data_IF_373754346600
#
_entry.id   IF_373754346600
#
_cell.length_a   1.000
_cell.length_b   1.000
_cell.length_c   1.000
_cell.angle_alpha   90.00
_cell.angle_beta   90.00
_cell.angle_gamma   90.00
#
_symmetry.space_group_name_H-M   'P 1'
#
loop_
_entity.id
_entity.type
_entity.pdbx_description
1 polymer ?
#
# COMPACT_ATOMS: atom_id res chain seq x y z
N UNK A 1 8.74 -2.53 39.29
CA UNK A 1 8.22 -2.88 38.19
C UNK A 1 6.98 -2.24 38.15
N UNK A 2 7.05 -1.74 36.61
CA UNK A 2 5.65 -1.38 36.23
C UNK A 2 4.50 -2.32 35.75
N UNK A 3 3.56 -2.15 36.50
CA UNK A 3 2.42 -3.32 36.34
C UNK A 3 1.64 -2.05 35.31
N UNK A 4 1.19 -3.23 34.24
CA UNK A 4 0.15 -2.49 33.14
C UNK A 4 -1.30 -3.38 33.38
N UNK A 5 -2.06 -2.39 33.74
CA UNK A 5 -3.58 -3.42 33.93
C UNK A 5 -4.29 -3.67 32.67
N UNK A 6 -4.06 -3.07 31.62
CA UNK A 6 -4.55 -3.13 30.19
C UNK A 6 -3.71 -2.75 28.88
N UNK A 7 -3.89 -3.23 27.99
CA UNK A 7 -3.19 -2.86 26.61
C UNK A 7 -2.83 -1.36 26.51
N UNK A 8 -3.89 -0.63 26.93
CA UNK A 8 -3.44 0.90 26.07
C UNK A 8 -2.73 1.04 27.46
N UNK A 9 -2.41 0.97 28.43
CA UNK A 9 -1.26 1.43 29.47
C UNK A 9 -0.28 0.58 29.02
N UNK A 10 -0.12 -0.44 28.32
CA UNK A 10 1.53 -0.50 28.53
C UNK A 10 1.83 -0.05 26.67
N UNK A 11 0.67 0.17 26.27
CA UNK A 11 1.00 1.02 24.62
C UNK A 11 1.33 2.61 25.19
N UNK A 12 0.79 2.88 26.07
CA UNK A 12 1.38 4.51 26.44
C UNK A 12 2.21 4.58 27.29
N UNK A 13 3.28 3.71 27.64
CA UNK A 13 4.25 3.37 28.30
C UNK A 13 5.56 3.39 26.95
N UNK A 14 5.04 2.79 25.60
CA UNK A 14 5.78 1.77 25.07
C UNK A 14 6.32 3.26 24.25
N UNK A 15 4.47 4.07 23.67
CA UNK A 15 4.77 5.53 23.00
C UNK A 15 5.76 6.24 23.55
N UNK A 16 5.31 6.93 24.86
CA UNK A 16 6.47 7.48 25.33
C UNK A 16 7.96 7.41 25.74
N UNK A 17 8.17 6.29 25.58
CA UNK A 17 10.00 5.44 25.25
C UNK A 17 10.68 5.38 24.10
N UNK A 18 9.57 5.65 22.91
CA UNK A 18 9.94 5.13 21.40
C UNK A 18 9.36 6.51 20.81
N UNK A 19 9.53 7.96 21.14
CA UNK A 19 9.07 9.41 20.03
C UNK A 19 9.67 9.27 19.56
N UNK A 20 9.56 9.12 17.57
CA UNK A 20 9.86 9.59 16.65
C UNK A 20 9.57 10.60 15.57
N UNK A 21 9.20 11.98 15.42
CA UNK A 21 8.61 12.58 15.49
C UNK A 21 8.14 12.68 13.51
N UNK A 22 9.05 12.17 12.61
CA UNK A 22 8.60 12.49 11.25
C UNK A 22 8.02 11.53 10.72
N UNK A 23 7.71 10.01 11.85
CA UNK A 23 6.82 9.36 11.12
C UNK A 23 5.20 9.09 11.64
N UNK A 24 5.49 9.87 12.77
CA UNK A 24 4.06 10.60 14.00
C UNK A 24 2.85 11.25 12.53
N UNK A 25 3.46 12.65 11.95
CA UNK A 25 2.61 13.04 11.36
C UNK A 25 1.85 12.74 10.11
N UNK A 26 2.14 11.69 9.87
CA UNK A 26 1.54 10.63 8.56
C UNK A 26 0.78 9.59 9.41
N UNK A 27 0.49 9.17 10.26
CA UNK A 27 0.13 8.40 10.87
C UNK A 27 -0.97 8.79 11.40
N UNK A 28 -1.00 10.21 12.54
CA UNK A 28 -2.09 11.02 13.24
C UNK A 28 -3.07 11.10 11.91
N UNK A 29 -3.00 11.70 10.44
CA UNK A 29 -3.77 11.92 9.67
C UNK A 29 -4.90 10.63 9.67
N UNK A 30 -4.24 9.71 10.12
CA UNK A 30 -5.48 8.34 9.10
C UNK A 30 -6.57 7.85 10.42
N UNK A 31 -6.17 8.66 11.43
CA UNK A 31 -7.15 8.63 12.84
C UNK A 31 -7.86 10.01 13.12
N UNK A 32 -8.18 11.03 12.12
CA UNK A 32 -8.85 11.90 12.39
C UNK A 32 -10.02 11.55 12.40
N UNK A 33 -11.33 12.27 12.59
CA UNK A 33 -12.83 11.71 12.64
C UNK A 33 -13.03 12.77 11.54
N UNK A 34 -13.82 12.67 10.76
CA UNK A 34 -14.61 13.42 10.00
C UNK A 34 -16.16 14.17 10.36
N UNK A 35 -16.20 13.27 11.47
CA UNK A 35 -17.80 13.64 12.17
C UNK A 35 -17.72 13.38 13.49
N UNK A 36 -18.58 14.51 14.34
CA UNK A 36 -18.73 13.91 15.83
C UNK A 36 -19.26 12.91 16.19
N UNK A 37 -20.52 12.34 15.32
CA UNK A 37 -21.34 10.92 15.28
C UNK A 37 -20.96 9.93 14.75
N UNK A 38 -20.44 8.60 15.05
CA UNK A 38 -19.95 7.87 14.04
C UNK A 38 -21.39 6.57 14.08
N UNK A 39 -21.62 6.50 12.76
CA UNK A 39 -22.53 5.49 12.64
C UNK A 39 -22.03 4.45 11.65
N UNK A 40 -22.29 2.89 12.35
CA UNK A 40 -21.32 1.99 12.24
C UNK A 40 -22.12 0.84 11.01
N UNK A 41 -23.68 1.08 11.24
CA UNK A 41 -25.14 0.34 10.53
C UNK A 41 -25.74 1.02 9.66
N UNK A 42 -26.55 0.41 8.94
CA UNK A 42 -27.70 1.05 8.10
C UNK A 42 -28.22 1.15 9.46
N UNK A 43 -28.54 0.11 10.06
CA UNK A 43 -30.17 0.56 11.03
C UNK A 43 -30.18 0.93 12.39
N UNK A 44 -28.10 1.23 12.91
CA UNK A 44 -28.41 1.95 14.17
C UNK A 44 -28.35 2.91 14.31
N UNK A 45 -28.56 3.98 15.49
CA UNK A 45 -28.28 5.09 15.48
C UNK A 45 -26.77 5.41 15.55
N UNK A 46 -26.85 6.63 15.16
CA UNK A 46 -25.51 7.52 15.16
C UNK A 46 -25.04 7.19 17.14
N UNK A 47 -23.88 7.19 17.35
CA UNK A 47 -23.60 7.46 18.75
C UNK A 47 -22.34 8.18 18.62
N UNK A 48 -22.08 8.72 19.45
CA UNK A 48 -20.88 9.54 20.05
C UNK A 48 -19.75 8.38 20.08
N UNK A 49 -18.82 8.23 19.19
CA UNK A 49 -17.77 7.19 19.34
C UNK A 49 -16.40 7.60 18.50
N UNK A 50 -15.07 7.95 19.58
CA UNK A 50 -13.95 8.48 19.16
C UNK A 50 -13.28 7.57 18.22
N UNK A 51 -12.00 7.80 17.66
CA UNK A 51 -10.97 7.35 16.79
C UNK A 51 -10.16 6.50 18.19
N UNK A 52 -9.41 5.64 18.41
CA UNK A 52 -8.35 5.39 18.70
C UNK A 52 -7.29 6.23 18.52
N UNK A 53 -6.82 6.04 20.08
CA UNK A 53 -5.11 7.19 19.91
C UNK A 53 -4.50 6.73 18.80
N UNK A 54 -4.06 7.77 17.94
CA UNK A 54 -2.79 7.23 17.15
C UNK A 54 -1.72 6.35 17.24
N UNK A 55 -1.11 7.17 18.48
CA UNK A 55 0.45 6.56 19.02
C UNK A 55 0.39 5.82 19.30
N UNK A 56 -1.11 5.46 20.58
CA UNK A 56 -1.19 4.12 21.08
C UNK A 56 -1.29 2.98 20.20
N UNK A 57 -2.05 3.38 19.11
CA UNK A 57 -2.68 2.33 18.08
C UNK A 57 -0.90 1.97 17.05
N UNK A 58 0.02 2.92 17.18
CA UNK A 58 1.02 2.82 16.40
C UNK A 58 1.89 2.16 17.26
N UNK A 59 1.95 1.91 18.28
CA UNK A 59 2.91 1.37 19.41
C UNK A 59 2.36 -0.07 19.65
N UNK A 60 1.19 0.00 19.69
CA UNK A 60 0.53 -1.35 19.97
C UNK A 60 0.61 -2.20 18.76
N UNK A 61 0.43 -1.78 17.21
CA UNK A 61 0.53 -2.57 16.33
C UNK A 61 2.57 -2.61 16.48
N UNK A 62 3.12 -2.07 16.68
CA UNK A 62 4.52 -2.02 15.79
C UNK A 62 5.13 -3.40 17.23
N UNK A 63 4.39 -3.05 18.34
CA UNK A 63 4.74 -4.33 19.65
C UNK A 63 4.78 -5.62 19.33
N UNK A 64 3.17 -5.53 18.83
CA UNK A 64 2.80 -6.94 18.13
C UNK A 64 3.43 -7.29 17.10
N UNK A 65 3.76 -6.61 16.22
CA UNK A 65 4.31 -7.80 15.48
C UNK A 65 6.23 -7.93 15.54
N UNK A 66 6.96 -6.83 16.33
CA UNK A 66 8.48 -7.21 16.81
C UNK A 66 8.27 -8.29 17.52
N UNK A 67 6.99 -8.35 18.93
CA UNK A 67 7.32 -9.38 19.60
C UNK A 67 7.22 -11.14 18.94
N UNK A 68 6.10 -10.66 18.39
CA UNK A 68 6.17 -12.39 16.95
C UNK A 68 7.81 -12.50 17.15
N UNK A 69 8.27 -11.98 16.57
CA UNK A 69 9.86 -12.05 16.21
C UNK A 69 10.73 -12.25 17.01
N UNK A 70 10.42 -11.63 18.03
CA UNK A 70 11.24 -11.90 19.49
C UNK A 70 11.29 -13.10 20.06
N UNK A 71 9.76 -13.27 20.05
CA UNK A 71 9.56 -14.63 21.23
C UNK A 71 9.89 -16.00 20.28
N UNK A 72 10.26 -15.75 19.45
CA UNK A 72 10.56 -17.16 18.20
C UNK A 72 11.67 -16.96 17.43
N UNK A 73 12.78 -16.11 17.93
CA UNK A 73 14.07 -15.97 17.80
C UNK A 73 15.23 -16.55 17.98
N UNK A 74 15.76 -17.53 17.51
CA UNK A 74 16.98 -18.51 17.96
C UNK A 74 16.43 -19.76 18.89
N UNK A 75 15.52 -19.84 18.30
CA UNK A 75 14.28 -21.38 18.54
C UNK A 75 14.04 -21.85 17.38
N UNK A 76 13.82 -23.04 17.28
CA UNK A 76 13.78 -24.01 16.27
C UNK A 76 11.92 -23.57 15.47
N UNK A 77 11.32 -22.44 15.92
CA UNK A 77 9.75 -21.66 15.45
C UNK A 77 10.53 -20.48 14.90
N UNK A 78 11.67 -19.73 14.96
CA UNK A 78 12.02 -18.91 14.07
C UNK A 78 11.77 -18.83 12.26
N UNK A 79 11.78 -19.76 11.81
CA UNK A 79 11.71 -19.58 9.94
C UNK A 79 10.22 -19.65 10.36
N UNK A 80 9.04 -19.63 11.20
CA UNK A 80 7.62 -19.15 10.84
C UNK A 80 7.50 -18.26 10.87
N UNK A 81 7.84 -17.54 12.04
CA UNK A 81 7.88 -16.00 12.76
C UNK A 81 7.69 -15.30 11.23
N UNK A 82 8.15 -14.99 10.14
CA UNK A 82 7.35 -14.67 8.87
C UNK A 82 6.48 -14.34 8.49
N UNK A 83 6.06 -15.96 8.38
CA UNK A 83 4.55 -16.41 8.18
C UNK A 83 3.22 -15.51 8.91
N UNK A 84 3.70 -15.95 10.21
CA UNK A 84 2.97 -15.17 11.19
C UNK A 84 2.71 -13.52 10.98
N UNK A 85 3.98 -13.20 11.25
CA UNK A 85 3.84 -11.53 10.67
C UNK A 85 3.33 -10.65 9.69
N UNK A 86 3.49 -12.11 8.09
CA UNK A 86 2.66 -11.35 6.86
C UNK A 86 1.33 -11.55 7.45
N UNK A 87 1.17 -12.59 8.09
CA UNK A 87 -0.31 -13.04 8.50
C UNK A 87 -0.96 -11.87 9.23
N UNK A 88 -0.67 -10.90 10.29
CA UNK A 88 -1.25 -9.60 10.89
C UNK A 88 -0.95 -8.90 9.87
N UNK A 89 -0.06 -8.59 9.13
CA UNK A 89 -0.13 -7.52 8.14
C UNK A 89 -1.44 -7.67 7.27
N UNK A 90 -1.31 -8.59 7.25
CA UNK A 90 -2.56 -9.33 5.89
C UNK A 90 -3.99 -9.20 6.49
N UNK A 91 -3.85 -9.38 7.77
CA UNK A 91 -5.67 -8.60 8.64
C UNK A 91 -5.97 -8.04 8.42
N UNK A 92 -5.26 -6.99 8.84
CA UNK A 92 -5.94 -5.49 8.41
C UNK A 92 -6.00 -5.18 7.16
N UNK A 93 -5.07 -5.78 5.88
CA UNK A 93 -5.85 -5.73 4.41
C UNK A 93 -7.25 -6.10 4.55
N UNK A 94 -7.25 -7.24 4.97
CA UNK A 94 -8.58 -7.83 4.91
C UNK A 94 -9.86 -7.43 5.47
N UNK A 95 -9.40 -6.82 6.37
CA UNK A 95 -10.48 -6.13 7.50
C UNK A 95 -11.03 -4.89 6.83
N UNK A 96 -9.61 -3.98 6.00
CA UNK A 96 -10.07 -2.60 5.57
C UNK A 96 -10.59 -3.41 3.86
N UNK A 97 -10.63 -3.87 3.14
CA UNK A 97 -11.44 -4.29 2.29
C UNK A 97 -12.72 -4.86 2.43
N UNK A 98 -12.93 -5.00 3.56
CA UNK A 98 -14.94 -5.82 3.86
C UNK A 98 -15.21 -4.20 4.60
N UNK A 99 -14.81 -3.42 4.95
CA UNK A 99 -14.95 -2.13 5.20
C UNK A 99 -15.36 -0.86 3.98
N UNK A 100 -14.21 -0.80 2.77
CA UNK A 100 -14.16 -0.51 1.88
C UNK A 100 -15.45 -1.46 1.07
N UNK A 101 -15.75 -2.40 0.94
CA UNK A 101 -17.13 -2.76 0.44
C UNK A 101 -18.03 -1.93 1.01
N UNK A 102 -18.50 -2.41 2.53
CA UNK A 102 -19.26 -1.51 3.40
C UNK A 102 -19.71 0.25 2.94
N UNK A 103 -18.42 0.59 2.44
CA UNK A 103 -18.20 1.71 2.13
C UNK A 103 -18.48 2.62 0.88
N UNK A 104 -18.56 1.41 0.02
CA UNK A 104 -19.19 1.50 -1.60
C UNK A 104 -20.78 1.07 -1.60
N UNK A 105 -21.27 0.93 -0.85
CA UNK A 105 -22.57 0.15 -0.65
C UNK A 105 -23.18 1.62 -0.33
N UNK A 106 -22.92 2.38 0.93
CA UNK A 106 -23.50 3.52 1.37
C UNK A 106 -22.92 4.27 0.78
N UNK A 107 -21.89 5.10 -0.23
CA UNK A 107 -21.88 5.75 -1.25
C UNK A 107 -22.92 5.80 -2.50
N UNK A 108 -23.05 4.49 -2.93
CA UNK A 108 -23.94 3.86 -4.11
C UNK A 108 -25.28 4.62 -3.29
N UNK A 109 -26.06 4.31 -2.26
CA UNK A 109 -27.44 4.99 -1.99
C UNK A 109 -26.97 6.48 -1.51
N UNK A 110 -26.13 6.97 -1.03
CA UNK A 110 -25.88 8.02 -1.06
C UNK A 110 -26.21 9.30 -2.45
N UNK A 111 -25.27 8.35 -3.45
CA UNK A 111 -25.94 8.69 -4.95
C UNK A 111 -26.79 8.64 -5.31
N UNK A 112 -27.82 7.82 -4.88
CA UNK A 112 -28.88 7.49 -5.20
C UNK A 112 -29.66 8.74 -4.33
N UNK A 113 -30.22 8.44 -3.41
CA UNK A 113 -30.37 9.77 -2.70
C UNK A 113 -30.48 11.16 -3.28
N UNK A 114 -29.28 11.41 -3.58
CA UNK A 114 -28.45 12.88 -3.90
C UNK A 114 -28.83 13.04 -5.35
N UNK A 115 -29.56 12.13 -6.02
CA UNK A 115 -30.55 12.14 -7.34
C UNK A 115 -32.19 12.15 -7.27
N UNK A 116 -32.39 12.00 -6.62
CA UNK A 116 -33.99 11.61 -6.15
C UNK A 116 -34.20 12.69 -4.65
N UNK A 117 -33.88 13.92 -4.85
CA UNK A 117 -34.55 14.98 -4.60
C UNK A 117 -36.14 15.25 -3.70
N UNK A 118 -35.85 14.90 -1.63
CA UNK A 118 -37.32 14.93 -2.18
C UNK A 118 -37.31 15.68 -0.78
N UNK A 119 -38.02 16.66 -0.39
CA UNK A 119 -38.13 17.58 0.65
C UNK A 119 -38.93 17.11 1.93
N UNK A 120 -38.90 15.69 2.43
CA UNK A 120 -39.31 15.19 3.23
C UNK A 120 -38.78 15.00 4.29
N UNK A 121 -38.77 15.37 5.72
CA UNK A 121 -38.36 15.01 7.05
C UNK A 121 -37.77 13.61 6.86
N UNK A 122 -38.06 12.81 6.33
CA UNK A 122 -38.01 11.08 6.24
C UNK A 122 -36.45 11.11 5.97
N UNK A 123 -36.55 12.20 4.11
CA UNK A 123 -35.10 11.73 3.28
C UNK A 123 -34.31 12.52 4.03
N UNK A 124 -34.62 13.65 4.57
CA UNK A 124 -33.30 14.36 4.94
C UNK A 124 -32.45 13.72 6.36
N UNK A 125 -33.42 13.22 7.10
CA UNK A 125 -32.66 12.05 7.89
C UNK A 125 -31.91 11.14 7.32
N UNK A 126 -32.43 10.05 6.39
CA UNK A 126 -31.67 9.13 5.66
C UNK A 126 -30.82 9.83 5.10
N UNK A 127 -30.78 10.64 4.57
CA UNK A 127 -29.44 11.25 3.55
C UNK A 127 -28.69 11.80 4.56
N UNK A 128 -28.68 12.20 5.77
CA UNK A 128 -27.50 12.40 6.79
C UNK A 128 -26.85 11.11 7.51
N UNK A 129 -28.15 10.25 7.26
CA UNK A 129 -27.67 9.10 8.69
C UNK A 129 -26.65 8.27 7.58
N UNK A 130 -27.00 8.54 6.32
CA UNK A 130 -26.38 7.33 5.20
C UNK A 130 -24.95 8.32 4.81
N UNK A 131 -24.86 9.80 4.71
CA UNK A 131 -23.53 10.46 4.97
C UNK A 131 -22.56 9.84 5.85
N UNK A 132 -23.01 10.56 7.18
CA UNK A 132 -22.90 9.98 8.34
C UNK A 132 -21.92 8.56 8.47
N UNK A 133 -22.95 7.27 7.93
CA UNK A 133 -22.32 6.03 8.02
C UNK A 133 -21.13 6.21 6.78
N UNK A 134 -21.17 7.00 5.85
CA UNK A 134 -20.06 6.70 4.43
C UNK A 134 -18.87 7.01 5.59
N UNK A 135 -18.94 8.44 5.50
CA UNK A 135 -17.92 8.83 6.64
C UNK A 135 -16.87 8.17 7.57
N UNK A 136 -18.04 7.47 7.92
CA UNK A 136 -17.58 6.84 9.70
C UNK A 136 -16.84 5.50 9.10
N UNK A 137 -17.27 4.66 8.28
CA UNK A 137 -16.55 3.39 7.29
C UNK A 137 -15.89 3.92 6.73
N UNK A 138 -15.58 5.40 6.25
CA UNK A 138 -13.98 5.53 5.15
C UNK A 138 -12.75 6.06 6.61
N UNK A 139 -13.41 6.50 7.65
CA UNK A 139 -12.12 7.27 9.05
C UNK A 139 -11.65 5.57 8.86
N UNK A 140 -12.48 4.60 9.12
CA UNK A 140 -12.23 3.32 9.83
C UNK A 140 -11.60 2.30 8.89
N UNK A 141 -11.75 2.46 7.35
CA UNK A 141 -10.43 1.98 6.34
C UNK A 141 -9.51 2.57 6.82
N UNK A 142 -9.09 4.04 6.58
CA UNK A 142 -8.08 4.80 6.14
C UNK A 142 -7.45 4.33 7.65
N UNK A 143 -7.60 4.24 9.06
CA UNK A 143 -7.45 3.99 9.90
C UNK A 143 -6.46 2.41 10.13
N UNK A 144 -7.41 1.61 9.37
CA UNK A 144 -6.90 -0.48 9.22
C UNK A 144 -6.09 0.04 7.90
N UNK A 145 -5.66 0.52 7.17
CA UNK A 145 -4.74 0.69 6.04
C UNK A 145 -3.57 1.39 6.30
N UNK A 146 -3.72 2.22 7.20
CA UNK A 146 -2.44 3.19 8.26
C UNK A 146 -1.81 2.02 9.10
N UNK A 147 -2.70 1.43 10.07
CA UNK A 147 -2.51 0.29 10.28
C UNK A 147 -1.44 -1.28 9.83
N UNK A 148 -2.22 -1.99 8.95
CA UNK A 148 -1.63 -2.66 7.62
C UNK A 148 0.04 -2.18 7.08
N UNK A 149 -0.19 -0.49 6.73
CA UNK A 149 0.93 -0.03 6.22
C UNK A 149 2.09 0.30 7.19
N UNK A 150 2.16 0.01 8.54
CA UNK A 150 2.81 0.20 9.65
C UNK A 150 3.09 -1.36 10.19
N UNK A 151 2.57 -1.75 9.69
CA UNK A 151 2.63 -3.41 10.04
C UNK A 151 3.51 -3.96 8.80
N UNK A 152 3.17 -3.47 7.68
CA UNK A 152 3.83 -4.12 6.82
C UNK A 152 5.63 -3.40 6.85
N UNK A 153 5.21 -2.15 7.30
CA UNK A 153 6.99 -1.74 7.65
C UNK A 153 7.99 -2.42 8.17
N UNK A 154 7.17 -2.82 9.58
CA UNK A 154 7.73 -3.45 10.68
C UNK A 154 8.23 -5.26 10.13
N UNK A 155 7.34 -5.15 9.55
CA UNK A 155 7.44 -6.46 8.66
C UNK A 155 8.91 -6.69 7.49
N UNK A 156 8.70 -5.67 6.90
CA UNK A 156 9.86 -5.16 6.19
C UNK A 156 11.23 -5.33 6.70
N UNK A 157 11.65 -4.60 8.15
CA UNK A 157 12.53 -4.27 8.81
C UNK A 157 13.23 -5.75 9.41
N UNK A 158 12.29 -6.35 9.62
CA UNK A 158 12.83 -7.71 10.48
C UNK A 158 13.17 -8.64 9.42
N UNK A 159 12.47 -8.63 8.11
CA UNK A 159 12.34 -9.89 7.37
C UNK A 159 13.32 -9.18 6.02
N UNK A 160 13.72 -8.61 5.54
CA UNK A 160 13.94 -7.68 4.87
C UNK A 160 13.30 -7.81 3.04
N UNK A 161 12.10 -8.28 3.67
CA UNK A 161 11.44 -8.55 2.62
C UNK A 161 9.86 -7.74 2.39
N UNK A 162 9.44 -7.13 1.36
CA UNK A 162 8.30 -5.66 1.17
C UNK A 162 7.17 -6.90 1.64
N UNK A 163 6.25 -6.50 2.41
CA UNK A 163 4.58 -7.15 2.56
C UNK A 163 4.30 -7.32 1.19
N UNK A 164 3.31 -8.39 0.85
CA UNK A 164 2.56 -8.04 -0.42
C UNK A 164 1.21 -8.91 0.04
N UNK A 165 -0.20 -8.36 -0.53
CA UNK A 165 -1.34 -8.67 0.32
C UNK A 165 -1.70 -10.59 -0.74
N UNK A 166 -2.40 -11.31 -0.18
CA UNK A 166 -2.96 -12.15 -1.25
C UNK A 166 -3.51 -11.90 -1.98
N UNK A 167 -4.91 -11.17 -2.49
CA UNK A 167 -5.17 -10.73 -2.72
C UNK A 167 -5.58 -9.12 -2.98
N UNK A 168 -5.96 -8.65 -3.87
CA UNK A 168 -6.00 -6.83 -4.01
C UNK A 168 -4.90 -6.09 -4.56
N UNK A 169 -4.62 -5.40 -4.65
CA UNK A 169 -4.02 -4.15 -4.88
C UNK A 169 -3.18 -3.84 -3.78
N UNK A 170 -2.07 -3.41 -3.04
CA UNK A 170 -1.43 -2.07 -2.30
C UNK A 170 -0.99 -0.98 -3.06
N UNK A 171 -2.77 -0.10 -2.59
CA UNK A 171 -3.01 1.33 -2.84
C UNK A 171 -2.38 1.88 -1.32
N UNK A 172 -1.90 3.01 -1.25
CA UNK A 172 -1.57 3.88 0.01
C UNK A 172 -2.16 5.17 -0.24
N UNK A 173 -3.81 5.36 0.08
CA UNK A 173 -4.05 6.66 0.20
C UNK A 173 -2.99 7.70 0.70
N UNK A 174 -2.29 9.10 0.09
CA UNK A 174 -2.09 10.14 0.48
C UNK A 174 -3.15 11.11 0.86
N UNK A 175 -3.26 11.27 2.46
CA UNK A 175 -4.35 11.97 2.91
C UNK A 175 -4.54 13.63 1.68
N UNK A 176 -5.67 13.57 1.89
CA UNK A 176 -6.39 14.97 1.97
C UNK A 176 -7.14 15.43 2.43
N UNK A 177 -7.60 15.44 3.48
CA UNK A 177 -8.75 15.92 4.08
C UNK A 177 -9.02 17.26 3.90
N UNK A 178 -10.59 17.50 3.32
CA UNK A 178 -11.10 18.79 3.60
C UNK A 178 -12.72 18.54 3.93
N UNK A 179 -13.27 19.43 4.61
CA UNK A 179 -14.81 19.27 4.69
C UNK A 179 -15.43 19.37 3.48
N UNK A 180 -16.04 18.11 3.00
CA UNK A 180 -17.15 18.63 2.08
C UNK A 180 -18.68 18.22 2.06
N UNK A 181 -19.51 19.11 1.98
CA UNK A 181 -20.99 18.82 1.82
C UNK A 181 -21.11 16.89 0.49
N UNK A 182 -22.23 16.59 0.48
CA UNK A 182 -22.30 14.92 0.26
C UNK A 182 -21.95 14.82 -1.17
N UNK A 183 -22.09 16.02 -2.48
CA UNK A 183 -21.67 15.94 -3.64
C UNK A 183 -20.30 15.99 -3.60
N UNK A 184 -19.58 17.11 -2.99
CA UNK A 184 -18.18 17.14 -3.10
C UNK A 184 -17.19 15.46 -2.31
N UNK A 185 -18.06 15.52 -1.10
CA UNK A 185 -17.78 13.86 -0.79
C UNK A 185 -17.55 13.24 -1.77
N UNK A 186 -18.88 12.57 -2.85
CA UNK A 186 -18.65 12.13 -3.71
C UNK A 186 -17.32 11.90 -5.01
N UNK A 187 -17.21 13.54 -5.32
CA UNK A 187 -16.60 14.45 -5.76
C UNK A 187 -14.77 13.71 -5.52
N UNK A 188 -14.50 14.01 -4.57
CA UNK A 188 -13.16 13.69 -4.01
C UNK A 188 -12.90 12.17 -3.19
N UNK A 189 -13.56 11.76 -3.07
CA UNK A 189 -13.68 10.07 -3.31
C UNK A 189 -13.45 9.47 -4.57
N UNK A 190 -14.29 10.21 -6.06
CA UNK A 190 -13.94 10.06 -7.39
C UNK A 190 -12.55 9.78 -7.75
N UNK A 191 -12.07 11.46 -7.34
CA UNK A 191 -10.52 11.88 -7.45
C UNK A 191 -9.38 10.96 -6.71
N UNK A 192 -9.70 10.39 -5.39
CA UNK A 192 -9.14 9.76 -4.77
C UNK A 192 -9.14 8.50 -5.20
N UNK A 193 -10.22 7.55 -5.49
CA UNK A 193 -10.22 6.34 -6.25
C UNK A 193 -9.40 6.66 -7.64
N UNK A 194 -9.77 7.29 -8.35
CA UNK A 194 -9.40 7.60 -9.81
C UNK A 194 -7.47 8.11 -9.65
N UNK A 195 -7.12 8.12 -8.28
CA UNK A 195 -5.11 9.05 -8.26
C UNK A 195 -4.88 7.29 -7.70
N UNK A 196 -5.59 6.59 -6.97
CA UNK A 196 -5.11 5.19 -6.57
C UNK A 196 -5.26 4.43 -7.75
N UNK A 197 -6.57 4.12 -8.35
CA UNK A 197 -6.44 3.25 -9.23
C UNK A 197 -6.07 3.77 -10.80
N UNK A 198 -5.55 4.61 -11.41
CA UNK A 198 -4.55 5.60 -11.88
C UNK A 198 -3.57 6.13 -11.44
N UNK A 199 -2.97 5.89 -10.61
CA UNK A 199 -1.74 7.10 -10.58
C UNK A 199 -1.30 7.70 -11.28
N UNK A 200 -1.09 9.34 -11.09
CA UNK A 200 -0.57 10.25 -12.19
C UNK A 200 0.37 10.46 -11.79
N UNK A 201 1.66 10.28 -12.81
CA UNK A 201 2.71 10.63 -12.20
C UNK A 201 4.00 10.12 -13.78
N UNK A 202 5.05 10.47 -14.24
CA UNK A 202 5.82 9.61 -15.04
C UNK A 202 6.58 8.21 -14.69
N UNK A 203 5.33 7.51 -15.40
CA UNK A 203 6.14 6.18 -15.15
C UNK A 203 7.57 5.58 -15.39
N UNK A 204 8.32 4.78 -14.70
CA UNK A 204 9.49 4.63 -15.00
C UNK A 204 8.90 2.73 -14.97
N UNK A 205 9.77 2.08 -16.26
CA UNK A 205 9.43 0.44 -16.36
C UNK A 205 10.42 0.03 -15.68
N UNK A 206 10.37 -1.01 -15.20
CA UNK A 206 11.41 -2.26 -14.01
C UNK A 206 11.06 -3.36 -14.69
N UNK A 207 12.25 -4.09 -15.23
CA UNK A 207 11.76 -5.81 -15.63
C UNK A 207 13.04 -6.22 -15.14
N UNK A 208 13.44 -7.44 -14.36
CA UNK A 208 14.34 -8.56 -14.39
C UNK A 208 14.39 -9.58 -14.51
N UNK A 209 15.27 -10.39 -14.66
CA UNK A 209 15.62 -11.82 -14.48
C UNK A 209 15.23 -12.54 -12.74
N UNK A 210 14.52 -13.29 -13.01
CA UNK A 210 14.26 -14.66 -11.57
C UNK A 210 15.56 -14.82 -10.98
N UNK A 211 16.82 -15.30 -12.33
CA UNK A 211 17.65 -16.10 -11.75
C UNK A 211 19.02 -15.24 -11.63
N UNK A 212 19.89 -15.29 -10.85
CA UNK A 212 21.05 -14.65 -10.39
C UNK A 212 21.47 -13.28 -10.34
N UNK A 213 20.37 -12.83 -9.82
CA UNK A 213 20.16 -11.52 -9.21
C UNK A 213 20.29 -11.40 -7.83
N UNK A 214 21.92 -10.91 -7.55
CA UNK A 214 21.54 -10.73 -6.05
C UNK A 214 21.98 -9.24 -5.33
N UNK A 215 22.63 -8.94 -6.15
CA UNK A 215 23.62 -7.15 -5.79
C UNK A 215 22.58 -6.13 -5.59
N UNK A 216 21.93 -6.00 -4.75
CA UNK A 216 20.77 -5.29 -4.44
C UNK A 216 21.25 -3.38 -4.59
N UNK A 217 22.57 -3.49 -4.12
CA UNK A 217 23.10 -2.54 -3.90
C UNK A 217 23.43 -1.27 -5.54
N UNK A 218 24.17 -2.39 -6.41
CA UNK A 218 23.87 -1.63 -7.90
C UNK A 218 22.54 -1.62 -8.71
N UNK A 219 21.04 -1.94 -8.00
CA UNK A 219 19.95 -1.77 -8.50
C UNK A 219 19.53 -0.44 -7.82
N UNK A 220 19.97 -0.37 -6.57
CA UNK A 220 19.31 0.73 -5.36
C UNK A 220 19.77 2.32 -6.25
N UNK A 221 21.43 2.07 -6.38
CA UNK A 221 22.10 3.19 -7.09
C UNK A 221 21.26 3.34 -8.54
N UNK A 222 21.39 2.31 -8.81
CA UNK A 222 20.37 2.67 -10.59
C UNK A 222 19.03 3.62 -10.33
N UNK A 223 18.91 3.12 -9.32
CA UNK A 223 17.25 3.44 -9.04
C UNK A 223 17.27 4.75 -8.87
N UNK A 224 17.81 4.67 -7.40
CA UNK A 224 17.85 6.20 -6.87
C UNK A 224 18.38 7.22 -7.45
N UNK A 225 19.24 7.15 -9.04
CA UNK A 225 19.97 7.94 -9.70
C UNK A 225 18.64 8.36 -10.53
N UNK A 226 17.80 7.66 -10.95
CA UNK A 226 16.34 7.93 -11.82
C UNK A 226 15.17 8.64 -10.87
N UNK A 227 15.25 8.31 -9.79
CA UNK A 227 14.33 9.20 -8.89
C UNK A 227 14.61 10.01 -8.60
N UNK A 228 16.30 10.93 -8.40
CA UNK A 228 16.55 12.32 -8.25
C UNK A 228 16.65 12.71 -9.45
N UNK A 229 16.09 12.54 -10.59
CA UNK A 229 15.77 13.14 -11.97
C UNK A 229 14.33 13.07 -12.25
N UNK A 230 13.70 12.04 -11.66
CA UNK A 230 11.98 12.26 -12.02
C UNK A 230 11.56 11.74 -10.10
N UNK A 231 11.79 12.71 -9.51
CA UNK A 231 11.18 12.58 -7.63
C UNK A 231 9.27 11.88 -8.05
N UNK A 232 8.73 12.59 -8.66
CA UNK A 232 7.49 11.93 -8.78
C UNK A 232 7.10 10.43 -9.42
N UNK A 233 8.03 10.02 -9.70
CA UNK A 233 8.13 8.93 -10.81
C UNK A 233 6.84 7.23 -9.73
N UNK A 234 6.60 6.77 -11.20
CA UNK A 234 5.90 5.77 -10.67
C UNK A 234 6.65 4.22 -11.22
N UNK A 235 6.78 3.59 -10.06
CA UNK A 235 7.77 2.43 -11.04
C UNK A 235 6.52 0.90 -11.33
N UNK A 236 6.65 0.94 -12.61
CA UNK A 236 6.10 -0.27 -13.18
C UNK A 236 6.67 -1.37 -13.40
N UNK A 237 6.95 -2.45 -12.66
CA UNK A 237 7.33 -4.04 -12.47
C UNK A 237 6.45 -4.77 -12.81
N UNK A 238 7.54 -5.77 -13.87
CA UNK A 238 6.93 -7.23 -13.75
C UNK A 238 6.20 -8.53 -12.88
N UNK A 239 6.57 -8.04 -11.65
CA UNK A 239 6.18 -8.25 -10.25
C UNK A 239 6.57 -9.55 -9.69
N UNK A 240 7.87 -9.98 -10.80
CA UNK A 240 8.66 -11.42 -10.14
C UNK A 240 8.83 -11.69 -8.81
N UNK A 241 8.38 -12.46 -7.97
CA UNK A 241 8.51 -12.72 -6.77
C UNK A 241 10.08 -12.66 -6.05
N UNK A 242 10.74 -12.94 -6.59
CA UNK A 242 12.46 -13.13 -6.54
C UNK A 242 13.12 -12.77 -7.86
N UNK A 243 14.61 -12.05 -7.20
CA UNK A 243 15.48 -11.80 -8.66
C UNK A 243 15.41 -10.48 -8.32
N UNK A 244 15.43 -9.54 -9.83
CA UNK A 244 15.58 -8.13 -9.88
C UNK A 244 14.24 -7.35 -9.44
N UNK A 245 13.47 -8.12 -10.00
CA UNK A 245 11.60 -7.71 -9.78
C UNK A 245 11.53 -7.19 -8.17
N UNK A 246 12.06 -8.05 -7.32
CA UNK A 246 11.48 -8.42 -5.72
C UNK A 246 12.76 -7.30 -5.33
N UNK A 247 14.01 -6.96 -5.79
CA UNK A 247 15.17 -6.28 -5.29
C UNK A 247 14.33 -4.78 -5.45
N UNK A 248 13.84 -4.34 -6.68
CA UNK A 248 13.08 -3.14 -6.95
C UNK A 248 12.37 -2.72 -6.06
N UNK A 249 11.18 -3.74 -6.24
CA UNK A 249 9.95 -3.83 -5.16
C UNK A 249 10.37 -3.21 -3.88
N UNK A 250 11.30 -3.80 -3.05
CA UNK A 250 12.00 -3.30 -1.87
C UNK A 250 12.80 -2.12 -2.56
N UNK A 251 13.66 -1.53 -2.99
CA UNK A 251 13.85 -0.03 -3.57
C UNK A 251 13.04 0.87 -3.50
N UNK A 252 11.10 0.54 -3.86
CA UNK A 252 10.54 1.31 -4.32
C UNK A 252 9.82 1.58 -2.78
N UNK A 253 9.50 0.26 -1.75
CA UNK A 253 9.05 0.32 -0.83
C UNK A 253 10.21 1.84 0.23
N UNK A 254 11.48 0.89 -0.08
CA UNK A 254 12.22 1.77 1.15
C UNK A 254 12.51 3.48 0.82
N UNK A 255 11.97 3.37 -0.56
CA UNK A 255 12.00 5.32 -1.03
C UNK A 255 10.21 6.04 -0.69
N UNK A 256 9.29 5.19 -0.89
CA UNK A 256 8.04 5.52 -0.47
C UNK A 256 7.39 5.65 -2.78
N UNK A 257 8.16 4.98 -3.06
CA UNK A 257 7.79 5.15 -4.61
C UNK A 257 6.74 4.21 -4.56
N UNK A 258 5.86 4.72 -5.56
CA UNK A 258 4.11 3.58 -5.62
C UNK A 258 4.61 2.79 -6.67
N UNK A 259 4.24 1.71 -6.57
CA UNK A 259 4.83 0.59 -7.58
C UNK A 259 3.01 0.21 -8.25
N UNK A 260 3.24 0.20 -9.49
CA UNK A 260 2.11 -0.73 -10.36
C UNK A 260 2.62 -1.68 -10.75
N UNK A 261 2.13 -2.72 -10.27
CA UNK A 261 2.57 -5.00 -10.70
C UNK A 261 1.83 -5.30 -11.44
N UNK A 262 2.32 -5.70 -12.60
CA UNK A 262 1.95 -6.29 -13.83
C UNK A 262 2.00 -8.12 -13.23
N UNK A 263 0.97 -8.40 -12.74
CA UNK A 263 1.30 -9.63 -12.90
C UNK A 263 0.64 -10.35 -14.16
N UNK A 264 1.26 -11.45 -14.27
CA UNK A 264 0.59 -13.02 -15.25
C UNK A 264 -0.35 -13.22 -15.79
N UNK A 265 -1.38 -12.66 -16.26
CA UNK A 265 -2.73 -13.13 -17.12
C UNK A 265 -2.29 -14.89 -17.22
N UNK A 266 -2.88 -15.74 -16.40
CA UNK A 266 -2.73 -16.65 -16.61
C UNK A 266 -3.41 -17.62 -17.39
N UNK A 267 -4.64 -17.07 -17.94
CA UNK A 267 -5.52 -17.39 -19.03
C UNK A 267 -5.05 -17.22 -20.33
N UNK A 268 -4.33 -16.19 -20.75
CA UNK A 268 -3.54 -15.88 -21.43
C UNK A 268 -2.36 -17.09 -22.55
N UNK A 269 -2.21 -17.77 -21.68
CA UNK A 269 -1.17 -18.93 -22.28
C UNK A 269 0.15 -18.74 -21.96
N UNK A 270 1.11 -19.02 -23.34
CA UNK A 270 2.29 -18.81 -23.54
C UNK A 270 2.65 -17.59 -23.90
N UNK A 271 1.58 -16.72 -24.23
CA UNK A 271 1.40 -15.11 -24.89
C UNK A 271 1.86 -14.19 -23.84
N UNK A 272 1.38 -14.69 -22.49
CA UNK A 272 0.83 -13.74 -21.37
C UNK A 272 1.73 -12.81 -20.83
N UNK A 273 3.25 -13.47 -20.53
CA UNK A 273 4.56 -12.43 -20.92
C UNK A 273 4.92 -11.55 -21.68
N UNK A 274 4.06 -12.03 -23.15
CA UNK A 274 4.56 -10.19 -24.06
C UNK A 274 3.28 -9.88 -24.15
N UNK A 275 2.40 -10.13 -24.00
CA UNK A 275 0.78 -9.27 -23.58
C UNK A 275 1.14 -8.04 -21.97
N UNK A 276 1.90 -8.72 -21.38
CA UNK A 276 2.07 -8.14 -19.74
C UNK A 276 3.01 -7.12 -20.34
N UNK A 277 4.63 -7.29 -21.10
CA UNK A 277 5.12 -6.16 -21.88
C UNK A 277 4.64 -5.33 -22.86
N UNK A 278 3.72 -5.44 -23.75
CA UNK A 278 2.39 -4.51 -24.11
C UNK A 278 1.90 -3.31 -23.20
N UNK A 279 1.33 -3.93 -22.42
CA UNK A 279 0.68 -3.26 -21.23
C UNK A 279 1.60 -2.68 -20.69
N UNK A 280 2.91 -3.23 -19.99
CA UNK A 280 3.59 -2.05 -19.56
C UNK A 280 4.36 -0.78 -20.25
N UNK A 281 4.20 -1.41 -21.92
CA UNK A 281 4.24 -0.03 -22.54
C UNK A 281 3.55 0.58 -23.20
N UNK A 282 2.51 0.35 -22.94
CA UNK A 282 0.85 1.37 -23.06
C UNK A 282 0.66 2.14 -22.42
N UNK A 283 1.84 2.13 -20.61
CA UNK A 283 1.94 3.07 -19.78
C UNK A 283 2.97 4.41 -20.45
N UNK A 284 3.29 4.45 -21.46
CA UNK A 284 4.31 5.45 -22.20
C UNK A 284 4.81 5.63 -21.14
N UNK A 285 6.26 4.64 -20.25
CA UNK A 285 7.10 5.14 -19.82
C UNK A 285 8.35 6.00 -20.37
N UNK A 286 8.57 7.09 -19.21
CA UNK A 286 9.59 8.29 -19.50
C UNK A 286 11.00 7.42 -19.83
N UNK A 287 11.06 6.46 -18.63
CA UNK A 287 12.34 6.04 -18.42
C UNK A 287 12.48 3.99 -18.55
N UNK A 288 13.20 3.45 -18.46
CA UNK A 288 13.52 2.14 -18.12
C UNK A 288 14.02 1.52 -17.51
N UNK A 289 14.55 0.49 -16.69
CA UNK A 289 15.78 -0.38 -16.58
C UNK A 289 15.02 -1.89 -17.04
N UNK A 290 15.73 -2.34 -17.90
CA UNK A 290 15.82 -3.66 -17.82
C UNK A 290 16.97 -4.41 -17.56
N UNK A 291 17.06 -5.24 -16.52
CA UNK A 291 18.23 -6.06 -15.70
C UNK A 291 18.09 -7.36 -16.76
N UNK A 292 19.05 -8.39 -17.49
CA UNK A 292 19.30 -9.29 -18.03
C UNK A 292 18.67 -10.34 -17.21
N UNK A 293 18.10 -11.36 -18.49
CA UNK A 293 16.50 -12.14 -17.72
C UNK A 293 16.61 -13.30 -18.89
N UNK A 294 15.38 -13.36 -19.74
CA UNK A 294 15.15 -14.20 -20.11
C UNK A 294 14.61 -14.21 -21.32
N UNK A 295 13.98 -14.74 -22.54
CA UNK A 295 13.88 -13.86 -23.82
C UNK A 295 12.75 -12.84 -23.46
N UNK A 296 11.76 -12.85 -22.60
CA UNK A 296 10.54 -11.58 -21.77
C UNK A 296 11.62 -10.84 -21.95
N UNK A 297 12.52 -10.56 -20.83
CA UNK A 297 13.50 -8.89 -20.70
C UNK A 297 13.44 -8.75 -22.26
N UNK A 298 14.50 -9.62 -23.09
CA UNK A 298 14.99 -9.33 -24.54
C UNK A 298 13.73 -8.37 -25.23
N UNK A 299 12.69 -9.36 -24.97
CA UNK A 299 11.48 -8.70 -25.97
C UNK A 299 10.96 -7.02 -25.39
N UNK A 300 10.73 -6.89 -24.20
CA UNK A 300 10.61 -5.64 -23.12
C UNK A 300 11.72 -4.33 -23.63
N UNK A 301 13.04 -5.15 -23.64
CA UNK A 301 14.11 -4.21 -23.65
C UNK A 301 13.93 -3.44 -25.40
N UNK A 302 13.64 -4.60 -26.33
CA UNK A 302 13.10 -4.38 -27.30
C UNK A 302 12.33 -3.19 -27.85
N UNK A 303 11.09 -3.83 -27.16
CA UNK A 303 10.16 -2.74 -27.60
C UNK A 303 10.10 -1.32 -26.95
N UNK A 304 10.74 -1.04 -25.86
CA UNK A 304 10.42 0.42 -25.27
C UNK A 304 11.83 0.68 -25.85
N UNK A 305 13.18 0.54 -26.72
CA UNK A 305 14.01 0.74 -27.56
C UNK A 305 13.09 1.76 -28.87
N UNK A 306 12.25 0.64 -29.45
CA UNK A 306 11.83 0.87 -30.61
C UNK A 306 10.46 1.89 -30.25
N UNK A 307 9.92 2.55 -29.52
CA UNK A 307 9.27 3.35 -28.83
C UNK A 307 10.45 4.55 -28.57
N UNK A 308 11.45 4.41 -28.48
CA UNK A 308 12.28 5.78 -28.13
C UNK A 308 12.55 6.16 -26.98
N UNK A 309 12.17 5.11 -25.43
CA UNK A 309 12.28 5.27 -24.04
C UNK A 309 13.77 5.02 -24.08
N UNK A 310 14.11 6.38 -23.16
CA UNK A 310 15.68 5.94 -22.43
C UNK A 310 15.52 4.41 -21.35
N UNK A 311 16.84 3.91 -21.87
CA UNK A 311 16.89 2.63 -21.65
C UNK A 311 18.21 2.28 -21.21
N UNK A 312 17.85 1.92 -19.91
CA UNK A 312 19.32 1.19 -18.77
C UNK A 312 19.36 -0.25 -19.07
N UNK A 313 20.18 -1.07 -19.92
CA UNK A 313 20.20 -2.09 -19.91
C UNK A 313 21.42 -2.63 -18.84
N UNK A 314 21.07 -3.47 -17.57
CA UNK A 314 21.37 -3.94 -16.28
C UNK A 314 22.10 -5.38 -16.95
N UNK A 315 23.66 -5.73 -16.70
CA UNK A 315 23.72 -7.35 -17.22
C UNK A 315 24.43 -7.81 -16.09
N UNK A 316 23.83 -9.09 -16.30
CA UNK A 316 24.51 -9.85 -14.74
C UNK A 316 25.92 -9.44 -14.44
N UNK A 317 26.90 -9.63 -15.63
CA UNK A 317 28.16 -9.16 -15.01
C UNK A 317 28.60 -7.81 -14.62
N UNK A 318 27.44 -6.54 -14.23
CA UNK A 318 27.89 -5.73 -13.40
C UNK A 318 27.56 -5.88 -11.95
N UNK A 319 27.08 -7.36 -11.59
CA UNK A 319 26.84 -7.21 -10.47
C UNK A 319 28.53 -7.93 -10.08
N UNK A 320 28.28 -6.89 -8.64
CA UNK A 320 29.40 -7.38 -7.79
C UNK A 320 29.94 -8.22 -7.07
N UNK A 321 30.17 -9.31 -7.54
CA UNK A 321 30.62 -10.84 -7.15
C UNK A 321 31.21 -10.82 -5.65
N UNK A 322 30.58 -10.65 -5.19
CA UNK A 322 31.23 -10.81 -3.55
C UNK A 322 31.88 -12.43 -3.94
N UNK A 323 33.43 -12.47 -4.13
CA UNK A 323 33.66 -13.70 -3.71
C UNK A 323 33.65 -14.10 -2.59
N UNK A 324 32.79 -15.09 -2.34
CA UNK A 324 32.73 -15.71 -1.05
C UNK A 324 33.90 -16.50 -0.47
N UNK A 325 34.58 -15.79 0.24
CA UNK A 325 35.67 -16.16 1.10
C UNK A 325 34.98 -17.43 2.55
#
# INVERSE_FOLDING_TARGET
MTTFTNFADLASFVADERRNDTLTQTYEGAFIEHSEMAKLSVVDAPEQLDMPDPEQVRAATEMMMATMFDVLRDTRMEPFAADLAWGFANSFHVVAKRIEGREDDAANKLRELARAFDPSEIYATELEDTQTLCQTLQGCREAMECMRDHAAEVYRVETGKPFSPVRGSRVSSGLTASMIDARDYLAARSRERREQFAPEGPVVAFSGGHKDWNDADLLYKGLDKIKARIPEMILATTAQSKGADAIAHAWAASRGVKVIKFMLDRSAGNKAAFIRNERILGLKPVEAVVCEGTGIQANLAQKLRQAGVPLHVVRLAHQTTAKRA
#
